data_IF_081264180537
#
_entry.id   IF_081264180537
#
_cell.length_a   1.000
_cell.length_b   1.000
_cell.length_c   1.000
_cell.angle_alpha   90.00
_cell.angle_beta   90.00
_cell.angle_gamma   90.00
#
_symmetry.space_group_name_H-M   'P 1'
#
loop_
_entity.id
_entity.type
_entity.pdbx_description
1 polymer ?
#
# COMPACT_ATOMS: atom_id res chain seq x y z
N UNK A 1 -27.02 -7.47 13.75
CA UNK A 1 -26.47 -8.70 13.21
C UNK A 1 -24.82 -8.09 12.93
N UNK A 2 -24.00 -8.23 13.87
CA UNK A 2 -22.67 -7.83 13.45
C UNK A 2 -21.90 -8.42 12.18
N UNK A 3 -22.10 -7.74 10.74
CA UNK A 3 -21.21 -8.35 9.97
C UNK A 3 -19.67 -8.24 9.91
N UNK A 4 -18.82 -7.38 10.93
CA UNK A 4 -17.89 -7.22 11.38
C UNK A 4 -17.36 -7.56 12.69
N UNK A 5 -15.82 -8.05 13.03
CA UNK A 5 -15.50 -8.37 14.12
C UNK A 5 -13.72 -7.47 14.41
N UNK A 6 -13.91 -6.94 15.41
CA UNK A 6 -12.33 -6.40 15.50
C UNK A 6 -11.98 -6.58 16.98
N UNK A 7 -10.64 -7.82 16.27
CA UNK A 7 -10.30 -8.43 17.20
C UNK A 7 -8.73 -7.88 17.60
N UNK A 8 -8.22 -7.34 19.08
CA UNK A 8 -6.83 -6.87 18.99
C UNK A 8 -6.87 -6.55 20.68
N UNK A 9 -5.38 -6.31 20.62
CA UNK A 9 -5.11 -6.25 22.04
C UNK A 9 -5.01 -4.85 22.68
N UNK A 10 -5.60 -4.85 23.68
CA UNK A 10 -5.92 -3.53 24.65
C UNK A 10 -4.54 -2.55 24.75
N UNK A 11 -3.85 -3.42 25.12
CA UNK A 11 -1.99 -2.60 25.22
C UNK A 11 -1.33 -2.65 23.39
N UNK A 12 -1.56 -1.23 23.35
CA UNK A 12 -0.86 -0.87 21.95
C UNK A 12 -2.25 -1.07 20.62
N UNK A 13 -2.97 -1.95 20.63
CA UNK A 13 -3.54 -1.88 19.39
C UNK A 13 -5.22 -1.07 19.75
N UNK A 14 -5.39 -0.56 21.06
CA UNK A 14 -7.26 -0.25 21.41
C UNK A 14 -7.38 0.94 20.28
N UNK A 15 -5.86 1.88 20.13
CA UNK A 15 -6.22 3.18 19.74
C UNK A 15 -6.65 2.92 18.06
N UNK A 16 -5.81 2.19 17.58
CA UNK A 16 -6.33 1.12 16.07
C UNK A 16 -7.80 0.82 16.25
N UNK A 17 -7.76 -0.04 16.76
CA UNK A 17 -9.24 -0.76 16.74
C UNK A 17 -10.44 0.34 16.64
N UNK A 18 -10.18 1.14 17.53
CA UNK A 18 -11.49 2.30 17.72
C UNK A 18 -11.96 3.02 16.70
N UNK A 19 -10.34 3.65 15.87
CA UNK A 19 -9.86 4.34 14.60
C UNK A 19 -10.54 3.49 13.30
N UNK A 20 -10.21 2.39 13.39
CA UNK A 20 -11.37 1.26 12.37
C UNK A 20 -12.59 0.99 12.32
N UNK A 21 -12.93 1.06 14.15
CA UNK A 21 -14.41 0.64 14.33
C UNK A 21 -15.10 2.20 14.04
N UNK A 22 -15.06 3.14 14.27
CA UNK A 22 -15.30 4.17 13.48
C UNK A 22 -15.86 5.02 12.13
N UNK A 23 -14.49 4.38 11.29
CA UNK A 23 -14.62 4.73 9.95
C UNK A 23 -15.54 3.80 9.42
N UNK A 24 -15.33 2.20 9.54
CA UNK A 24 -16.21 1.19 9.23
C UNK A 24 -17.85 1.26 9.75
N UNK A 25 -17.77 2.11 10.62
CA UNK A 25 -19.09 1.72 11.32
C UNK A 25 -20.02 3.09 10.44
N UNK A 26 -18.74 4.44 10.19
CA UNK A 26 -19.40 5.13 9.22
C UNK A 26 -19.74 4.85 7.88
N UNK A 27 -19.08 3.86 7.42
CA UNK A 27 -19.42 3.13 5.95
C UNK A 27 -20.73 1.95 5.88
N UNK A 28 -20.24 1.24 6.58
CA UNK A 28 -21.61 -0.01 6.91
C UNK A 28 -22.86 0.21 7.57
N UNK A 29 -22.55 1.68 8.69
CA UNK A 29 -23.42 1.73 10.02
C UNK A 29 -23.10 1.01 11.65
N UNK A 30 -23.29 1.59 12.57
CA UNK A 30 -22.56 1.08 13.93
C UNK A 30 -23.24 -0.26 14.09
N UNK A 31 -24.15 -0.93 13.90
CA UNK A 31 -24.90 -2.05 14.62
C UNK A 31 -24.01 -3.34 13.45
N UNK A 32 -22.69 -2.82 12.30
CA UNK A 32 -22.73 -3.79 11.81
C UNK A 32 -21.08 -4.39 12.36
N UNK A 33 -20.75 -3.31 13.12
CA UNK A 33 -19.34 -3.41 13.78
C UNK A 33 -19.33 -4.08 15.46
N UNK A 34 -18.59 -4.78 15.57
CA UNK A 34 -18.21 -5.30 17.09
C UNK A 34 -16.92 -5.45 17.55
N UNK A 35 -16.35 -4.67 18.60
CA UNK A 35 -15.68 -5.08 19.01
C UNK A 35 -14.97 -5.57 20.17
N UNK A 36 -13.89 -6.70 19.93
CA UNK A 36 -13.62 -7.47 21.57
C UNK A 36 -13.19 -6.47 22.33
N UNK A 37 -14.14 -7.40 23.23
CA UNK A 37 -13.90 -6.33 24.94
C UNK A 37 -14.31 -5.00 25.05
N UNK A 38 -14.81 -4.43 24.15
CA UNK A 38 -15.32 -3.00 23.78
C UNK A 38 -17.02 -3.04 23.73
N UNK A 39 -17.37 -4.06 23.14
CA UNK A 39 -19.01 -3.89 23.24
C UNK A 39 -19.66 -4.90 23.32
N UNK A 40 -18.98 -5.53 24.72
CA UNK A 40 -20.21 -6.39 25.82
C UNK A 40 -20.80 -5.18 26.88
N UNK A 41 -21.86 -5.31 26.88
CA UNK A 41 -22.88 -4.68 28.38
C UNK A 41 -22.26 -4.70 29.69
N UNK A 42 -22.17 -4.06 30.25
CA UNK A 42 -22.09 -4.27 31.70
C UNK A 42 -22.91 -5.38 32.25
N UNK A 43 -22.52 -6.40 33.10
CA UNK A 43 -22.85 -7.56 33.39
C UNK A 43 -22.87 -8.67 32.35
N UNK A 44 -22.58 -8.83 31.55
CA UNK A 44 -22.49 -9.86 30.39
C UNK A 44 -21.33 -11.01 30.79
N UNK A 45 -21.67 -12.02 30.62
CA UNK A 45 -20.77 -13.11 30.83
C UNK A 45 -19.66 -12.74 29.11
N UNK A 46 -18.85 -12.67 29.50
CA UNK A 46 -17.67 -12.24 28.22
C UNK A 46 -17.05 -13.75 27.74
N UNK A 47 -17.18 -14.73 28.85
CA UNK A 47 -17.03 -15.96 28.46
C UNK A 47 -17.72 -16.53 27.26
N UNK A 48 -19.04 -16.47 27.31
CA UNK A 48 -19.93 -17.24 26.42
C UNK A 48 -20.53 -16.26 25.05
N UNK A 49 -20.24 -15.08 25.31
CA UNK A 49 -20.84 -13.52 24.32
C UNK A 49 -19.84 -13.59 23.07
N UNK A 50 -18.57 -13.45 23.46
CA UNK A 50 -17.67 -13.45 22.37
C UNK A 50 -17.40 -14.31 21.19
N UNK A 51 -17.38 -15.75 21.92
CA UNK A 51 -17.50 -16.51 20.68
C UNK A 51 -18.55 -16.80 19.57
N UNK A 52 -20.11 -16.25 20.76
CA UNK A 52 -21.16 -16.58 19.48
C UNK A 52 -21.18 -15.35 19.12
N UNK A 53 -20.36 -14.17 18.81
CA UNK A 53 -20.14 -12.84 18.12
C UNK A 53 -19.46 -12.88 17.46
N UNK A 54 -18.07 -13.61 17.53
CA UNK A 54 -17.29 -14.19 16.27
C UNK A 54 -18.06 -14.88 15.27
N UNK A 55 -18.83 -16.13 15.78
CA UNK A 55 -19.82 -16.83 14.96
C UNK A 55 -20.77 -16.39 13.98
N UNK A 56 -21.30 -15.21 14.72
CA UNK A 56 -21.85 -14.68 13.88
C UNK A 56 -21.67 -13.50 12.97
N UNK A 57 -20.54 -13.13 12.57
CA UNK A 57 -19.48 -12.42 11.90
C UNK A 57 -19.35 -12.68 10.51
N UNK A 58 -19.37 -12.14 9.85
CA UNK A 58 -18.39 -12.36 8.82
C UNK A 58 -17.19 -12.31 8.20
N UNK A 59 -16.69 -10.83 8.83
CA UNK A 59 -15.46 -10.70 8.29
C UNK A 59 -14.66 -10.38 9.99
N UNK A 60 -13.59 -11.55 10.30
CA UNK A 60 -12.98 -11.17 11.41
C UNK A 60 -11.75 -10.28 11.15
N UNK A 61 -11.41 -9.20 11.48
CA UNK A 61 -9.97 -7.99 11.64
C UNK A 61 -9.22 -8.03 13.12
N UNK A 62 -8.16 -9.00 12.53
CA UNK A 62 -7.11 -8.98 13.40
C UNK A 62 -5.98 -7.51 13.18
N UNK A 63 -6.28 -6.91 14.34
CA UNK A 63 -5.26 -5.70 14.81
C UNK A 63 -4.01 -5.94 15.04
N UNK A 64 -2.70 -6.01 14.50
CA UNK A 64 -1.94 -6.38 14.67
C UNK A 64 -0.86 -5.07 14.66
N UNK A 65 -0.38 -4.76 15.90
CA UNK A 65 0.18 -3.90 16.18
C UNK A 65 1.54 -4.37 16.59
N UNK A 66 2.48 -3.39 16.83
CA UNK A 66 4.01 -3.50 17.72
C UNK A 66 4.47 -4.34 18.68
N UNK A 67 3.39 -4.41 19.74
CA UNK A 67 3.20 -5.63 20.70
C UNK A 67 2.60 -7.10 20.80
N UNK A 68 1.72 -6.82 19.65
CA UNK A 68 0.79 -7.79 19.71
C UNK A 68 1.35 -9.40 19.90
N UNK A 69 2.71 -9.78 18.89
CA UNK A 69 3.14 -11.04 18.96
C UNK A 69 3.57 -11.42 20.43
N UNK A 70 4.65 -10.57 21.04
CA UNK A 70 5.36 -10.06 22.21
C UNK A 70 4.67 -9.93 23.30
N UNK A 71 3.16 -9.55 23.66
CA UNK A 71 2.85 -9.17 24.60
C UNK A 71 2.73 -10.27 25.64
N UNK A 72 2.88 -9.78 27.22
CA UNK A 72 3.04 -10.89 27.96
C UNK A 72 1.83 -11.41 28.57
N UNK A 73 1.54 -12.37 29.07
CA UNK A 73 0.77 -13.21 29.33
C UNK A 73 0.58 -12.42 30.85
N UNK A 74 -0.90 -11.72 31.26
CA UNK A 74 -0.79 -11.24 32.50
C UNK A 74 -1.22 -12.16 34.20
N UNK A 75 -1.04 -13.45 33.65
CA UNK A 75 -0.68 -14.42 34.71
C UNK A 75 0.62 -14.98 34.56
N UNK A 76 1.36 -14.84 33.85
CA UNK A 76 2.35 -14.64 33.59
C UNK A 76 3.64 -14.49 32.56
N UNK A 77 4.23 -13.43 33.12
CA UNK A 77 4.95 -12.19 32.14
C UNK A 77 6.33 -12.67 31.45
N UNK A 78 6.72 -13.88 32.23
CA UNK A 78 8.05 -14.74 31.58
C UNK A 78 7.47 -15.68 30.16
N UNK A 79 5.83 -15.62 29.59
CA UNK A 79 5.47 -15.88 28.34
C UNK A 79 4.24 -15.36 27.64
N UNK A 80 4.77 -15.23 26.53
CA UNK A 80 4.18 -14.69 26.12
C UNK A 80 2.29 -14.77 25.77
N UNK A 81 1.49 -14.30 25.90
CA UNK A 81 0.12 -14.24 25.54
C UNK A 81 -0.60 -14.94 24.65
N UNK A 82 -0.04 -15.05 23.27
CA UNK A 82 -0.56 -16.07 22.69
C UNK A 82 -0.17 -17.62 22.58
N UNK A 83 0.68 -18.04 23.55
CA UNK A 83 1.13 -19.09 23.77
C UNK A 83 0.59 -19.57 24.83
N UNK A 84 -0.67 -18.67 25.43
CA UNK A 84 -1.54 -18.96 26.54
C UNK A 84 -3.12 -19.49 26.30
N UNK A 85 -3.22 -20.96 25.77
CA UNK A 85 -4.37 -21.07 25.13
C UNK A 85 -6.16 -20.63 25.90
N UNK A 86 -5.82 -19.98 27.02
CA UNK A 86 -7.22 -19.12 27.65
C UNK A 86 -6.57 -17.56 27.01
N UNK A 87 -5.90 -17.17 26.68
CA UNK A 87 -5.98 -15.86 25.89
C UNK A 87 -7.03 -15.31 24.82
N UNK A 88 -7.99 -14.37 24.94
CA UNK A 88 -8.81 -14.05 24.34
C UNK A 88 -8.62 -14.10 22.85
N UNK A 89 -7.49 -13.17 22.34
CA UNK A 89 -7.02 -12.50 21.07
C UNK A 89 -6.99 -13.81 20.35
N UNK A 90 -5.99 -15.06 21.20
CA UNK A 90 -6.00 -16.27 20.51
C UNK A 90 -7.44 -16.96 20.07
N UNK A 91 -8.20 -17.16 21.34
CA UNK A 91 -9.63 -17.88 21.09
C UNK A 91 -10.23 -17.44 20.23
N UNK A 92 -10.54 -16.29 20.08
CA UNK A 92 -11.05 -15.17 19.21
C UNK A 92 -10.85 -15.40 17.58
N UNK A 93 -9.65 -15.86 17.57
CA UNK A 93 -9.34 -15.93 16.10
C UNK A 93 -9.26 -17.72 15.89
N UNK A 94 -8.97 -19.07 17.03
CA UNK A 94 -9.41 -20.21 16.62
C UNK A 94 -10.52 -20.11 16.42
N UNK A 95 -11.66 -19.49 16.79
CA UNK A 95 -13.20 -19.59 16.46
C UNK A 95 -13.77 -18.97 15.50
N UNK A 96 -13.22 -18.11 15.11
CA UNK A 96 -12.97 -17.64 13.69
C UNK A 96 -13.02 -18.78 12.28
N UNK A 97 -11.58 -19.28 12.63
CA UNK A 97 -11.18 -20.51 11.56
C UNK A 97 -12.24 -21.48 11.60
N UNK A 98 -12.45 -21.88 12.69
CA UNK A 98 -13.37 -22.84 13.16
C UNK A 98 -15.11 -22.86 12.73
N UNK A 99 -15.23 -21.35 12.60
CA UNK A 99 -16.60 -21.53 12.26
C UNK A 99 -16.70 -20.81 10.22
N UNK A 100 -15.43 -21.00 9.99
CA UNK A 100 -15.30 -20.06 8.52
C UNK A 100 -15.56 -18.66 8.40
N UNK A 101 -15.10 -18.14 9.33
CA UNK A 101 -15.25 -16.48 9.10
C UNK A 101 -14.25 -15.98 8.02
N UNK A 102 -14.44 -14.95 7.44
CA UNK A 102 -13.30 -14.39 6.70
C UNK A 102 -12.06 -13.58 8.08
N UNK A 103 -11.21 -14.02 7.90
CA UNK A 103 -9.98 -13.80 8.64
C UNK A 103 -9.11 -12.70 8.04
N UNK A 104 -9.20 -11.55 8.36
CA UNK A 104 -8.07 -10.40 7.92
C UNK A 104 -7.37 -9.84 9.03
N UNK A 105 -5.77 -10.37 8.45
CA UNK A 105 -4.52 -9.56 9.65
C UNK A 105 -4.27 -7.99 9.24
N UNK A 106 -4.34 -7.00 10.05
CA UNK A 106 -4.57 -5.72 9.83
C UNK A 106 -3.13 -5.57 10.42
N UNK A 107 -2.13 -4.99 9.81
CA UNK A 107 -0.71 -5.00 10.22
C UNK A 107 -0.73 -4.06 10.21
N UNK A 108 -0.69 -2.77 11.54
CA UNK A 108 -0.62 -1.53 11.94
C UNK A 108 1.03 -0.91 12.32
N UNK A 109 1.67 -2.51 12.54
CA UNK A 109 3.25 -1.54 13.28
C UNK A 109 4.30 -1.64 11.52
N UNK A 110 5.12 -0.27 12.17
CA UNK A 110 5.26 0.07 11.39
C UNK A 110 6.63 -0.68 10.50
N UNK A 111 6.95 -1.57 11.21
CA UNK A 111 8.62 -2.34 11.17
C UNK A 111 7.98 -4.37 10.42
N UNK A 112 6.70 -4.58 10.81
CA UNK A 112 6.20 -5.47 10.84
C UNK A 112 5.57 -5.56 9.04
N UNK A 113 6.35 -6.65 8.16
CA UNK A 113 6.04 -6.52 6.89
C UNK A 113 4.95 -7.67 6.81
N UNK A 114 5.22 -9.29 7.77
CA UNK A 114 4.73 -10.04 8.04
C UNK A 114 4.96 -10.93 8.91
N UNK A 115 3.43 -11.64 8.99
CA UNK A 115 3.60 -12.63 10.04
C UNK A 115 4.44 -14.06 9.99
N UNK A 116 5.33 -14.14 11.07
CA UNK A 116 6.43 -15.67 10.70
C UNK A 116 5.05 -16.92 11.46
N UNK A 117 4.96 -17.61 10.59
CA UNK A 117 3.88 -19.05 11.37
C UNK A 117 4.58 -19.53 12.32
N UNK A 118 6.24 -19.44 12.45
CA UNK A 118 6.65 -20.09 13.14
C UNK A 118 6.74 -19.21 14.74
N UNK A 119 6.02 -18.13 14.80
CA UNK A 119 5.84 -17.20 15.76
C UNK A 119 4.61 -17.46 16.54
N UNK A 120 3.66 -18.15 15.87
CA UNK A 120 2.25 -17.79 16.35
C UNK A 120 2.41 -19.74 16.90
N UNK A 121 1.09 -19.92 17.68
CA UNK A 121 0.82 -21.08 17.87
C UNK A 121 0.52 -21.80 16.52
N UNK A 122 0.24 -23.09 16.62
CA UNK A 122 0.11 -24.05 15.74
C UNK A 122 -1.41 -23.90 15.02
N UNK A 123 -2.44 -23.31 16.19
CA UNK A 123 -3.78 -23.65 16.11
C UNK A 123 -4.13 -22.08 15.26
N UNK A 124 -3.36 -20.96 14.94
CA UNK A 124 -3.88 -19.72 14.48
C UNK A 124 -2.53 -19.72 13.63
N UNK A 125 -1.50 -20.58 12.88
CA UNK A 125 -0.53 -20.34 12.24
C UNK A 125 -1.16 -19.89 10.99
N UNK A 126 -2.44 -20.20 10.62
CA UNK A 126 -2.62 -20.03 8.94
C UNK A 126 -3.04 -18.69 8.75
N UNK A 127 -2.89 -17.79 10.19
CA UNK A 127 -3.11 -16.18 10.05
C UNK A 127 -1.78 -15.71 9.91
N UNK A 128 -0.80 -16.38 9.15
CA UNK A 128 0.38 -16.04 8.72
C UNK A 128 0.54 -15.95 7.38
N UNK A 129 -0.60 -16.80 6.71
CA UNK A 129 -0.45 -17.01 5.27
C UNK A 129 -1.96 -16.26 5.17
N UNK A 130 -2.68 -15.84 5.34
CA UNK A 130 -3.99 -15.06 5.18
C UNK A 130 -3.57 -13.52 4.75
N UNK A 131 -4.00 -13.15 3.82
CA UNK A 131 -3.73 -11.77 2.77
C UNK A 131 -4.20 -10.74 3.68
N UNK A 132 -2.89 -9.70 4.04
CA UNK A 132 -2.77 -8.81 4.89
C UNK A 132 -3.23 -7.39 4.43
N UNK A 133 -3.98 -7.05 5.50
CA UNK A 133 -4.15 -5.19 4.80
C UNK A 133 -3.24 -4.45 6.00
N UNK A 134 -2.81 -3.25 5.32
CA UNK A 134 -1.80 -2.80 6.29
C UNK A 134 -2.65 -1.16 6.67
N UNK A 135 -2.56 -0.90 7.38
CA UNK A 135 -2.68 0.77 7.99
C UNK A 135 -1.86 1.23 8.43
N UNK A 136 -1.67 2.26 8.07
CA UNK A 136 -0.66 3.45 9.00
C UNK A 136 -1.35 4.77 9.25
N UNK A 137 -0.81 5.13 10.15
CA UNK A 137 -1.40 6.32 10.90
C UNK A 137 -1.35 7.63 9.94
N UNK A 138 -0.16 7.63 8.66
CA UNK A 138 -0.47 8.96 7.87
C UNK A 138 -1.71 8.68 7.00
N UNK A 139 -1.76 7.22 6.72
CA UNK A 139 -2.44 7.26 5.16
C UNK A 139 -3.82 6.54 5.43
N UNK A 140 -3.93 6.46 6.89
CA UNK A 140 -4.74 5.60 7.74
C UNK A 140 -6.58 5.77 7.21
N UNK A 141 -7.15 6.96 6.27
CA UNK A 141 -8.26 7.04 5.88
C UNK A 141 -8.50 6.49 4.48
N UNK A 142 -7.32 6.84 3.19
CA UNK A 142 -7.16 6.09 2.20
C UNK A 142 -7.17 4.57 2.70
N UNK A 143 -5.96 4.39 3.59
CA UNK A 143 -5.81 2.80 3.41
C UNK A 143 -6.85 1.85 4.25
N UNK A 144 -8.10 2.84 4.88
CA UNK A 144 -9.74 2.47 5.04
C UNK A 144 -10.61 2.32 4.18
N UNK A 145 -10.45 3.20 3.19
CA UNK A 145 -11.36 2.96 2.23
C UNK A 145 -10.60 1.65 1.24
N UNK A 146 -9.60 1.71 1.04
CA UNK A 146 -9.27 0.04 0.28
C UNK A 146 -9.63 -0.80 1.04
N UNK A 147 -9.43 -1.03 2.45
CA UNK A 147 -10.01 -1.87 3.17
C UNK A 147 -11.60 -2.30 2.72
N UNK A 148 -12.33 -0.79 2.96
CA UNK A 148 -13.70 -1.42 3.18
C UNK A 148 -14.27 -1.60 1.67
N UNK A 149 -13.14 -1.39 0.58
CA UNK A 149 -13.20 -1.29 -0.85
C UNK A 149 -13.67 -3.37 -1.36
N UNK A 150 -12.08 -3.40 -0.49
CA UNK A 150 -11.82 -4.91 -0.58
C UNK A 150 -13.09 -5.69 -0.02
N UNK A 151 -13.78 -5.39 1.34
CA UNK A 151 -14.18 -6.36 1.83
C UNK A 151 -15.71 -6.37 1.40
N UNK A 152 -16.13 -5.57 0.81
CA UNK A 152 -17.40 -4.94 -0.10
C UNK A 152 -17.28 -6.10 -1.05
N UNK A 153 -16.26 -6.38 -2.00
CA UNK A 153 -16.06 -7.39 -2.94
C UNK A 153 -15.71 -8.51 -2.45
N UNK A 154 -15.51 -9.06 -1.51
CA UNK A 154 -15.52 -10.36 -1.13
C UNK A 154 -16.40 -10.48 -0.08
N UNK A 155 -17.44 -9.75 0.81
CA UNK A 155 -18.48 -10.23 1.55
C UNK A 155 -19.70 -9.43 1.16
N UNK A 156 -20.79 -10.12 0.71
CA UNK A 156 -22.52 -9.42 0.20
C UNK A 156 -23.05 -9.02 0.84
N UNK A 157 -22.86 -9.18 1.80
CA UNK A 157 -23.60 -8.99 3.31
C UNK A 157 -23.10 -7.60 3.16
N UNK A 158 -21.86 -7.20 3.22
CA UNK A 158 -21.35 -5.50 3.53
C UNK A 158 -21.62 -4.94 1.99
N UNK A 159 -21.36 -5.54 1.18
CA UNK A 159 -22.34 -4.58 0.04
C UNK A 159 -23.45 -4.30 -0.39
N UNK A 160 -24.41 -4.93 0.72
CA UNK A 160 -25.87 -4.49 0.84
C UNK A 160 -26.05 -3.09 1.88
N UNK A 161 -24.61 -3.01 3.12
CA UNK A 161 -25.19 -2.09 3.62
C UNK A 161 -23.92 -0.78 3.27
N UNK A 162 -23.17 -0.67 2.06
CA UNK A 162 -22.34 -0.08 1.88
C UNK A 162 -23.00 1.29 2.03
N UNK A 163 -22.78 2.58 2.50
CA UNK A 163 -23.46 3.67 2.49
C UNK A 163 -22.70 4.71 1.90
N UNK A 164 -21.53 4.42 1.42
CA UNK A 164 -20.84 5.15 0.79
C UNK A 164 -21.01 5.11 -0.78
N UNK A 165 -21.82 6.11 -1.52
CA UNK A 165 -22.09 5.73 -3.38
C UNK A 165 -20.78 4.73 -3.61
N UNK A 166 -21.43 3.90 -4.77
CA UNK A 166 -19.63 4.09 -4.85
C UNK A 166 -19.27 4.95 -5.95
N UNK A 167 -18.07 5.46 -4.98
CA UNK A 167 -16.89 5.99 -5.63
C UNK A 167 -16.56 5.79 -7.37
N UNK A 168 -17.46 7.16 -7.92
CA UNK A 168 -17.51 6.42 -9.07
C UNK A 168 -16.20 6.16 -9.39
N UNK A 169 -16.21 4.43 -9.80
CA UNK A 169 -14.30 4.05 -10.66
C UNK A 169 -14.51 4.62 -11.00
N UNK A 170 -13.21 5.29 -10.88
CA UNK A 170 -12.08 6.54 -11.94
C UNK A 170 -11.76 5.82 -12.71
N UNK A 171 -13.07 5.92 -13.55
CA UNK A 171 -12.77 5.82 -15.24
C UNK A 171 -13.62 7.14 -15.17
N UNK A 172 -13.18 8.28 -14.50
CA UNK A 172 -12.04 9.07 -15.19
C UNK A 172 -11.26 8.46 -15.56
N UNK A 173 -11.33 8.67 -16.96
CA UNK A 173 -10.67 8.74 -18.27
C UNK A 173 -9.87 9.97 -17.55
N UNK A 174 -8.91 9.56 -16.63
CA UNK A 174 -7.52 10.29 -17.09
C UNK A 174 -7.30 10.14 -18.61
N UNK A 175 -7.68 11.26 -19.45
CA UNK A 175 -6.70 11.63 -20.45
C UNK A 175 -5.95 12.06 -19.82
N UNK A 176 -4.65 11.97 -19.10
CA UNK A 176 -3.00 12.04 -18.92
C UNK A 176 -2.87 11.08 -19.53
N UNK A 177 -1.97 10.99 -20.44
CA UNK A 177 -1.14 10.44 -21.65
C UNK A 177 -0.68 8.88 -20.25
N UNK A 178 -1.15 8.06 -20.29
CA UNK A 178 -1.02 6.61 -19.91
C UNK A 178 -0.31 5.75 -21.60
N UNK A 179 0.76 5.43 -21.47
CA UNK A 179 1.46 4.68 -23.21
C UNK A 179 1.15 2.97 -22.89
N UNK A 180 0.32 2.86 -23.06
CA UNK A 180 -0.24 1.39 -22.90
C UNK A 180 0.99 0.79 -23.75
N UNK A 181 2.55 0.19 -23.52
CA UNK A 181 3.31 -0.57 -24.01
C UNK A 181 3.20 -1.16 -24.05
N UNK A 182 2.24 -2.27 -24.62
CA UNK A 182 1.54 -4.13 -24.24
C UNK A 182 2.81 -4.81 -25.54
N UNK A 183 4.00 -4.93 -25.30
CA UNK A 183 4.63 -5.54 -26.43
C UNK A 183 6.35 -4.96 -26.05
N UNK A 184 6.89 -4.58 -25.28
CA UNK A 184 8.24 -3.98 -25.22
C UNK A 184 8.95 -4.94 -24.49
N UNK A 185 9.38 -6.29 -25.00
CA UNK A 185 10.36 -7.29 -23.91
C UNK A 185 11.75 -6.68 -24.36
N UNK A 186 11.79 -5.88 -23.23
CA UNK A 186 13.22 -4.86 -23.09
C UNK A 186 13.38 -4.19 -21.99
N UNK A 187 13.84 -4.91 -20.89
CA UNK A 187 13.70 -4.62 -19.69
C UNK A 187 14.76 -3.12 -19.33
N UNK A 188 14.30 -1.99 -18.14
CA UNK A 188 15.16 -1.25 -18.21
C UNK A 188 15.46 -2.13 -16.75
N UNK A 189 16.81 -2.12 -16.98
CA UNK A 189 17.65 -3.02 -15.66
C UNK A 189 18.58 -1.08 -15.07
N UNK A 190 18.38 -0.95 -13.82
CA UNK A 190 19.00 -0.27 -13.43
C UNK A 190 20.58 -0.43 -13.17
N UNK A 191 21.98 -0.21 -14.15
CA UNK A 191 22.86 -0.61 -13.96
C UNK A 191 23.99 0.34 -13.80
N UNK A 192 24.43 0.98 -12.07
CA UNK A 192 25.05 1.87 -12.22
C UNK A 192 26.64 1.41 -12.76
N UNK A 193 27.15 2.47 -13.22
CA UNK A 193 28.65 2.40 -13.69
C UNK A 193 28.80 3.51 -14.89
N UNK A 194 30.07 3.92 -15.15
CA UNK A 194 30.61 4.75 -16.35
C UNK A 194 30.79 3.39 -17.31
N UNK A 195 29.71 3.81 -18.58
CA UNK A 195 29.80 3.41 -19.91
C UNK A 195 29.37 4.25 -20.91
N UNK A 196 30.07 4.55 -22.01
CA UNK A 196 30.12 5.27 -22.90
C UNK A 196 28.58 5.16 -23.74
N UNK A 197 28.15 6.46 -24.45
CA UNK A 197 26.77 6.77 -25.01
C UNK A 197 26.78 5.31 -25.60
N UNK A 198 25.33 4.79 -26.00
CA UNK A 198 24.73 3.96 -26.72
C UNK A 198 24.14 4.34 -27.70
N UNK A 199 24.11 3.89 -29.18
CA UNK A 199 23.06 4.47 -30.22
C UNK A 199 22.49 3.64 -30.23
N UNK A 200 21.24 3.12 -29.69
CA UNK A 200 20.27 2.49 -29.99
C UNK A 200 19.50 2.77 -31.11
N UNK A 201 19.96 2.39 -32.76
CA UNK A 201 18.87 2.44 -34.08
C UNK A 201 17.72 1.57 -33.42
N UNK A 202 16.89 2.49 -33.63
CA UNK A 202 15.22 2.51 -33.36
C UNK A 202 14.79 2.35 -34.86
N UNK A 203 14.03 0.82 -35.43
CA UNK A 203 13.90 0.93 -36.81
C UNK A 203 12.00 0.73 -36.87
N UNK A 204 11.57 0.96 -35.72
CA UNK A 204 10.08 1.84 -35.63
C UNK A 204 10.05 2.45 -36.52
N UNK A 205 8.30 2.60 -36.99
CA UNK A 205 7.43 3.88 -37.14
C UNK A 205 7.50 4.37 -35.93
N UNK A 206 8.39 5.90 -35.03
CA UNK A 206 8.02 6.36 -34.11
C UNK A 206 6.33 7.01 -34.18
N UNK A 207 5.35 6.94 -33.31
CA UNK A 207 4.56 7.80 -33.47
C UNK A 207 4.37 9.04 -32.18
N UNK A 208 4.36 9.94 -32.57
CA UNK A 208 4.60 10.91 -31.52
C UNK A 208 3.12 11.83 -30.96
N UNK A 209 2.32 11.53 -31.31
CA UNK A 209 1.13 11.66 -31.19
C UNK A 209 0.63 13.10 -31.82
N UNK A 210 -0.44 13.36 -31.73
CA UNK A 210 -1.49 14.45 -32.44
C UNK A 210 -1.62 16.00 -31.91
N UNK A 211 -0.37 16.02 -31.62
CA UNK A 211 0.27 17.53 -31.25
C UNK A 211 1.01 18.33 -31.47
N UNK A 212 1.03 19.43 -31.42
CA UNK A 212 2.52 20.42 -32.09
C UNK A 212 3.63 20.03 -31.31
N UNK A 213 4.66 19.53 -32.58
CA UNK A 213 5.59 19.02 -32.24
C UNK A 213 7.14 20.32 -32.14
N UNK A 214 6.92 21.33 -31.20
CA UNK A 214 8.14 21.87 -30.61
C UNK A 214 9.19 21.35 -30.51
N UNK A 215 9.69 20.87 -31.69
CA UNK A 215 11.06 20.04 -31.96
C UNK A 215 12.54 21.12 -31.98
N UNK A 216 13.01 21.74 -30.43
CA UNK A 216 14.04 22.72 -30.64
C UNK A 216 15.39 21.82 -30.46
N UNK A 217 16.37 21.95 -31.14
CA UNK A 217 17.63 21.53 -31.52
C UNK A 217 18.63 21.84 -30.73
N UNK A 218 18.60 21.14 -29.20
CA UNK A 218 19.59 21.83 -28.46
C UNK A 218 20.96 20.99 -28.62
N UNK A 219 22.26 22.11 -29.25
CA UNK A 219 23.47 21.47 -29.29
C UNK A 219 24.51 22.08 -28.28
N UNK A 220 24.94 21.93 -27.70
CA UNK A 220 25.73 21.88 -26.75
C UNK A 220 27.27 21.68 -26.97
N UNK A 221 28.15 22.80 -27.14
CA UNK A 221 29.68 23.05 -27.67
C UNK A 221 30.41 23.95 -26.99
N UNK A 222 31.70 23.74 -26.24
CA UNK A 222 32.15 25.11 -25.67
C UNK A 222 32.29 25.93 -26.90
N UNK A 223 31.78 27.66 -26.49
CA UNK A 223 32.04 28.85 -27.44
C UNK A 223 30.64 28.92 -27.92
N UNK A 224 29.75 28.25 -27.73
CA UNK A 224 27.90 28.47 -28.68
C UNK A 224 27.63 29.91 -28.26
N UNK A 225 27.51 30.92 -29.06
CA UNK A 225 27.02 31.90 -28.49
C UNK A 225 25.39 32.50 -28.89
N UNK A 226 23.94 32.19 -28.61
CA UNK A 226 22.55 31.93 -29.16
C UNK A 226 21.87 33.29 -29.45
N UNK A 227 21.25 33.77 -30.40
CA UNK A 227 20.21 35.09 -30.83
C UNK A 227 19.03 34.12 -31.34
N UNK A 228 18.14 34.55 -30.58
CA UNK A 228 16.76 34.25 -31.19
C UNK A 228 16.37 35.15 -31.69
N UNK A 229 16.31 35.14 -33.48
CA UNK A 229 15.85 35.79 -34.33
C UNK A 229 15.52 35.37 -35.65
N UNK A 230 14.50 35.99 -36.23
CA UNK A 230 13.95 35.26 -37.75
C UNK A 230 14.73 35.40 -38.62
N UNK A 231 15.00 34.48 -39.64
CA UNK A 231 15.04 34.43 -41.19
C UNK A 231 16.38 34.82 -41.44
N UNK A 232 17.30 34.27 -41.56
CA UNK A 232 18.82 34.58 -42.28
C UNK A 232 19.19 33.43 -42.25
N UNK A 233 19.57 33.29 -43.80
CA UNK A 233 20.80 31.85 -43.98
C UNK A 233 22.13 31.77 -43.58
N UNK A 234 22.54 30.96 -42.82
CA UNK A 234 23.28 30.84 -41.71
C UNK A 234 24.83 29.95 -43.19
N UNK A 235 25.59 29.98 -43.25
CA UNK A 235 26.62 29.80 -43.78
C UNK A 235 27.69 29.17 -42.83
N UNK A 236 28.26 28.28 -42.58
CA UNK A 236 29.06 27.89 -41.25
C UNK A 236 30.06 26.90 -42.02
N UNK A 237 31.27 27.22 -42.24
CA UNK A 237 32.43 26.47 -42.50
C UNK A 237 32.93 25.90 -41.37
N UNK A 238 33.22 25.14 -41.12
CA UNK A 238 33.68 23.77 -40.28
C UNK A 238 35.26 23.09 -40.70
N UNK A 239 36.20 24.03 -40.22
CA UNK A 239 37.88 23.32 -40.21
C UNK A 239 37.90 23.83 -39.01
N UNK A 240 39.25 22.68 -38.69
CA UNK A 240 39.88 22.81 -37.08
C UNK A 240 40.98 24.17 -37.35
N UNK A 241 40.50 25.14 -36.23
CA UNK A 241 41.91 26.01 -36.10
C UNK A 241 42.77 26.05 -35.54
N UNK A 242 44.30 25.57 -36.78
CA UNK A 242 45.49 25.46 -36.42
C UNK A 242 46.11 26.65 -35.82
N UNK A 243 46.39 26.51 -34.43
CA UNK A 243 47.43 27.24 -33.48
C UNK A 243 48.35 27.77 -34.70
N UNK A 244 48.87 29.62 -34.52
CA UNK A 244 49.93 29.75 -35.07
C UNK A 244 51.02 29.94 -34.26
N UNK A 245 52.05 29.44 -33.94
CA UNK A 245 53.43 29.33 -33.64
C UNK A 245 53.50 30.50 -33.35
N UNK A 246 53.75 31.33 -32.17
CA UNK A 246 55.15 32.53 -32.40
C UNK A 246 55.86 32.75 -30.91
N UNK A 247 57.31 32.49 -30.75
CA UNK A 247 57.78 32.82 -29.73
C UNK A 247 58.36 34.05 -30.10
N UNK A 248 58.70 34.74 -29.24
CA UNK A 248 59.84 35.83 -28.83
C UNK A 248 60.16 36.66 -29.65
N UNK A 249 60.60 38.19 -29.39
CA UNK A 249 61.40 38.74 -29.96
C UNK A 249 61.30 40.29 -29.57
N UNK A 250 61.34 40.87 -27.98
CA UNK A 250 62.73 42.10 -27.86
C UNK A 250 62.14 43.24 -28.39
N UNK A 251 61.80 44.40 -28.34
CA UNK A 251 62.98 45.51 -27.79
C UNK A 251 62.15 46.26 -26.53
#
# INVERSE_FOLDING_TARGET
MHEIFINFRTKGGKEIAYMCQQALADRFGPDSIFLAGGSIGVGNDFTKALPQAVRRSRVLLVIVDEHWLDAPDPKNPGRRALANPQDWVRREIEEAFDSGVLVVPVLAARKLEQLNPHRLPKTIAQLAVCQYARVQLRTFATDLVSLGDRLVQQVPGLAAMDRQEPTQRSDESDERTSVHNKRQSGGIGHVGGSVGTFVGESHSPMHTGSGDMVNNHHENGDGTTYYTGDNGTVRQRFGPRTRPTHGKGER
#
